data_IF_025062564105
#
_entry.id   IF_025062564105
#
_cell.length_a   1.000
_cell.length_b   1.000
_cell.length_c   1.000
_cell.angle_alpha   90.00
_cell.angle_beta   90.00
_cell.angle_gamma   90.00
#
_symmetry.space_group_name_H-M   'P 1'
#
loop_
_entity.id
_entity.type
_entity.pdbx_description
1 polymer ?
#
# COMPACT_ATOMS: atom_id res chain seq x y z
N UNK A 1 11.61 -10.02 -6.84
CA UNK A 1 12.86 -9.87 -6.17
C UNK A 1 12.75 -8.74 -4.56
N UNK A 2 12.81 -9.83 -3.57
CA UNK A 2 12.70 -9.55 -2.12
C UNK A 2 13.36 -8.52 -1.61
N UNK A 3 13.42 -7.99 -0.85
CA UNK A 3 14.13 -6.74 -0.43
C UNK A 3 14.62 -7.14 1.23
N UNK A 4 15.99 -7.39 1.54
CA UNK A 4 16.06 -7.64 3.19
C UNK A 4 16.90 -6.86 3.22
N UNK A 5 16.48 -6.31 4.61
CA UNK A 5 17.36 -4.82 5.21
C UNK A 5 18.01 -5.18 6.41
N UNK A 6 19.18 -5.18 6.32
CA UNK A 6 19.68 -5.53 7.37
C UNK A 6 20.77 -4.17 8.07
N UNK A 7 20.72 -3.69 9.11
CA UNK A 7 21.71 -2.64 9.31
C UNK A 7 22.15 -2.94 10.56
N UNK A 8 23.85 -3.24 10.75
CA UNK A 8 24.37 -3.92 11.48
C UNK A 8 25.33 -2.64 12.34
N UNK A 9 24.42 -2.01 13.82
CA UNK A 9 24.68 -1.33 14.29
C UNK A 9 26.19 -2.09 15.25
N UNK A 10 27.62 -2.16 14.69
CA UNK A 10 28.75 -2.59 15.35
C UNK A 10 28.75 -3.92 15.16
N UNK A 11 29.56 -4.49 14.06
CA UNK A 11 29.91 -5.82 13.92
C UNK A 11 30.73 -5.80 15.31
N UNK A 12 30.52 -7.23 15.95
CA UNK A 12 30.94 -7.78 17.05
C UNK A 12 30.66 -9.63 16.85
N UNK A 13 31.94 -10.29 16.16
CA UNK A 13 32.24 -11.63 16.01
C UNK A 13 30.93 -12.06 15.80
N UNK A 14 29.46 -11.79 15.43
CA UNK A 14 28.18 -13.20 15.25
C UNK A 14 27.49 -13.59 14.27
N UNK A 15 26.78 -14.79 14.43
CA UNK A 15 26.10 -14.86 13.18
C UNK A 15 25.43 -13.97 12.38
N UNK A 16 24.96 -13.88 11.36
CA UNK A 16 24.65 -13.08 10.78
C UNK A 16 22.87 -12.89 11.01
N UNK A 17 22.27 -11.35 10.77
CA UNK A 17 20.75 -11.51 11.19
C UNK A 17 19.83 -11.96 10.56
N UNK A 18 20.23 -12.56 9.21
CA UNK A 18 19.26 -12.25 8.51
C UNK A 18 20.14 -13.69 7.37
N UNK A 19 19.71 -15.16 7.02
CA UNK A 19 20.01 -16.24 6.02
C UNK A 19 19.59 -15.78 4.97
N UNK A 20 20.03 -15.61 3.37
CA UNK A 20 19.20 -15.45 2.15
C UNK A 20 18.94 -16.79 1.88
N UNK A 21 17.86 -17.27 1.23
CA UNK A 21 17.64 -17.87 0.48
C UNK A 21 18.54 -19.09 -0.20
N UNK A 22 19.01 -20.24 -0.13
CA UNK A 22 19.71 -21.14 -0.93
C UNK A 22 19.27 -20.50 -2.31
N UNK A 23 18.16 -20.80 -2.82
CA UNK A 23 17.33 -20.56 -4.23
C UNK A 23 17.56 -18.80 -4.83
N UNK A 24 18.14 -18.17 -3.84
CA UNK A 24 18.84 -16.82 -4.15
C UNK A 24 16.89 -16.14 -4.10
N UNK A 25 16.74 -14.78 -4.82
CA UNK A 25 15.69 -14.01 -4.92
C UNK A 25 15.01 -13.17 -3.99
N UNK A 26 16.10 -12.81 -2.98
CA UNK A 26 16.00 -11.54 -2.20
C UNK A 26 17.56 -10.85 -2.14
N UNK A 27 17.30 -9.25 -2.38
CA UNK A 27 18.41 -8.24 -2.14
C UNK A 27 18.69 -7.59 -0.74
N UNK A 28 20.05 -8.41 -0.08
CA UNK A 28 20.48 -7.41 0.66
C UNK A 28 20.68 -6.46 1.04
N UNK A 29 20.49 -5.36 1.56
CA UNK A 29 20.45 -3.65 1.75
C UNK A 29 22.14 -3.46 2.12
N UNK A 30 22.65 -3.18 1.97
CA UNK A 30 24.29 -3.67 1.95
C UNK A 30 24.20 -2.37 2.97
N UNK A 31 25.42 -2.56 4.09
CA UNK A 31 25.57 -1.96 5.54
C UNK A 31 25.95 -0.57 5.09
N UNK A 32 25.74 0.65 5.84
CA UNK A 32 26.07 2.10 5.81
C UNK A 32 27.61 2.26 5.57
N UNK A 33 28.16 1.70 5.92
CA UNK A 33 30.05 1.29 5.89
C UNK A 33 30.14 1.09 4.38
N UNK A 34 30.43 -0.05 3.71
CA UNK A 34 30.42 -0.43 2.42
C UNK A 34 30.19 0.50 0.67
N UNK A 35 28.83 0.66 1.05
CA UNK A 35 28.60 1.40 -0.49
C UNK A 35 27.53 2.39 -0.69
N UNK A 36 27.86 3.65 -0.32
CA UNK A 36 26.67 4.65 -0.33
C UNK A 36 25.82 5.32 -1.67
N UNK A 37 25.97 4.39 -2.80
CA UNK A 37 25.80 4.49 -3.85
C UNK A 37 24.33 3.64 -4.16
N UNK A 38 24.31 2.54 -3.42
CA UNK A 38 23.52 1.39 -3.51
C UNK A 38 22.34 1.25 -3.13
N UNK A 39 22.09 2.02 -1.54
CA UNK A 39 20.83 1.85 -0.70
C UNK A 39 19.81 2.82 -1.94
N UNK A 40 18.63 1.98 -1.93
CA UNK A 40 17.50 2.69 -2.59
C UNK A 40 17.05 3.77 -1.25
N UNK A 41 17.38 3.67 -0.17
CA UNK A 41 16.67 4.72 0.59
C UNK A 41 18.02 5.71 1.79
N UNK A 42 18.85 5.99 0.61
CA UNK A 42 20.21 6.84 0.95
C UNK A 42 19.20 8.62 0.71
N UNK A 43 19.42 9.38 1.18
CA UNK A 43 19.18 10.86 0.58
C UNK A 43 20.33 11.37 -0.42
N UNK A 44 20.02 11.94 -1.37
CA UNK A 44 21.33 12.47 -1.84
C UNK A 44 21.72 13.85 -1.02
N UNK A 45 22.84 13.82 -0.63
CA UNK A 45 23.95 14.69 -0.48
C UNK A 45 23.64 15.90 0.89
N UNK A 46 24.29 15.99 2.01
CA UNK A 46 24.32 16.95 2.58
C UNK A 46 24.68 16.93 4.19
N UNK A 47 25.51 17.61 4.70
CA UNK A 47 25.78 17.39 6.02
C UNK A 47 24.73 18.46 6.99
N UNK A 48 24.05 17.27 7.40
CA UNK A 48 22.64 18.10 8.60
C UNK A 48 22.07 17.21 9.30
N UNK A 49 21.54 17.13 10.23
CA UNK A 49 20.83 16.39 11.15
C UNK A 49 20.04 15.42 10.22
N UNK A 50 20.15 13.93 10.43
CA UNK A 50 19.71 13.16 9.61
C UNK A 50 18.62 13.12 9.25
N UNK A 51 18.13 13.31 7.82
CA UNK A 51 16.74 13.23 7.54
C UNK A 51 16.55 12.00 6.78
N UNK A 52 15.82 11.10 7.54
CA UNK A 52 15.62 10.27 6.55
C UNK A 52 14.50 10.86 6.06
N UNK A 53 14.72 10.67 4.61
CA UNK A 53 13.52 11.13 3.14
C UNK A 53 12.69 9.76 3.61
N UNK A 54 11.44 10.15 3.83
CA UNK A 54 10.10 9.09 3.10
C UNK A 54 10.39 9.73 1.49
N UNK A 55 10.48 8.35 0.59
CA UNK A 55 10.68 8.11 -0.27
C UNK A 55 9.07 8.62 -1.00
N UNK A 56 8.89 9.93 -1.36
CA UNK A 56 7.71 10.23 -2.19
C UNK A 56 7.70 9.23 -3.44
N UNK A 57 6.77 8.48 -3.46
CA UNK A 57 6.96 7.85 -4.73
C UNK A 57 6.09 8.20 -5.88
N UNK A 58 5.31 9.04 -5.06
CA UNK A 58 4.58 10.26 -6.64
C UNK A 58 4.85 11.69 -6.24
N UNK A 59 5.58 12.11 -6.12
CA UNK A 59 5.72 13.85 -5.89
C UNK A 59 4.64 14.14 -7.43
N UNK A 60 4.66 13.57 -8.36
CA UNK A 60 3.97 13.61 -9.75
C UNK A 60 2.66 13.40 -9.12
N UNK A 61 1.83 12.49 -8.22
CA UNK A 61 0.75 12.60 -7.56
C UNK A 61 0.04 13.70 -7.32
N UNK A 62 0.74 14.77 -6.83
CA UNK A 62 0.43 15.97 -5.81
C UNK A 62 0.63 16.62 -7.07
N UNK A 63 1.27 17.34 -8.50
CA UNK A 63 1.70 17.74 -9.11
C UNK A 63 0.12 18.96 -9.57
N UNK A 64 -0.75 17.89 -9.52
CA UNK A 64 -2.20 18.49 -9.92
C UNK A 64 -2.98 19.30 -8.57
N UNK A 65 -2.83 18.67 -7.79
CA UNK A 65 -3.01 19.52 -6.62
C UNK A 65 -2.58 20.64 -6.28
N UNK A 66 -0.74 20.43 -6.30
CA UNK A 66 0.15 22.01 -6.31
C UNK A 66 -0.22 23.07 -7.49
N UNK A 67 -0.31 22.82 -8.74
CA UNK A 67 -0.42 23.97 -10.03
C UNK A 67 -1.65 23.78 -10.35
N UNK A 68 -2.39 22.86 -10.09
CA UNK A 68 -3.83 23.24 -11.19
C UNK A 68 -4.76 23.31 -10.32
N UNK A 69 -5.06 22.78 -9.46
CA UNK A 69 -6.38 23.31 -7.96
C UNK A 69 -6.98 24.19 -7.98
N UNK A 70 -5.58 25.13 -7.69
CA UNK A 70 -6.01 27.33 -7.57
C UNK A 70 -5.87 27.66 -8.85
N UNK A 71 -5.12 27.08 -9.95
CA UNK A 71 -5.14 28.11 -10.68
C UNK A 71 -5.96 27.64 -12.13
N UNK A 72 -6.50 28.84 -13.20
CA UNK A 72 -6.97 28.57 -14.12
C UNK A 72 -6.39 27.71 -14.97
N UNK A 73 -7.34 26.63 -15.27
CA UNK A 73 -6.97 25.34 -16.63
C UNK A 73 -8.06 24.95 -16.94
N UNK A 74 -7.62 24.02 -18.02
CA UNK A 74 -8.18 23.49 -19.16
C UNK A 74 -7.86 21.91 -18.98
N UNK A 75 -8.93 21.06 -19.01
CA UNK A 75 -9.00 19.14 -19.14
C UNK A 75 -9.40 19.43 -20.31
N UNK A 76 -9.24 17.68 -20.85
CA UNK A 76 -9.65 17.28 -22.15
C UNK A 76 -9.57 15.77 -21.67
N UNK A 77 -10.96 15.47 -22.40
CA UNK A 77 -10.90 13.71 -22.67
C UNK A 77 -10.55 13.23 -23.74
N UNK A 78 -9.84 12.27 -24.47
CA UNK A 78 -10.05 11.42 -25.53
C UNK A 78 -9.79 10.01 -25.45
N UNK A 79 -9.96 9.56 -26.79
CA UNK A 79 -9.66 7.86 -26.54
C UNK A 79 -9.20 7.49 -27.75
N UNK A 80 -7.63 7.20 -27.68
CA UNK A 80 -6.99 6.87 -28.98
C UNK A 80 -6.89 5.70 -28.88
N UNK A 81 -7.03 5.06 -30.50
CA UNK A 81 -7.04 3.69 -30.95
C UNK A 81 -6.12 2.45 -30.46
N UNK A 82 -4.50 3.31 -29.97
CA UNK A 82 -3.59 2.65 -29.79
C UNK A 82 -3.06 2.64 -28.15
N UNK A 83 -3.55 3.41 -27.70
CA UNK A 83 -3.23 4.13 -26.40
C UNK A 83 -4.28 4.62 -25.02
N UNK A 84 -5.57 4.06 -25.49
CA UNK A 84 -6.98 4.21 -24.82
C UNK A 84 -7.36 5.18 -24.58
N UNK A 85 -8.32 4.83 -23.26
CA UNK A 85 -8.58 6.70 -22.54
C UNK A 85 -7.09 7.43 -22.13
N UNK A 86 -7.63 8.83 -22.48
CA UNK A 86 -6.73 9.64 -22.30
C UNK A 86 -7.21 10.47 -21.52
N UNK A 87 -6.85 11.27 -20.50
CA UNK A 87 -7.08 13.04 -19.73
C UNK A 87 -6.09 13.82 -19.95
N UNK A 88 -6.12 15.03 -20.14
CA UNK A 88 -5.20 16.09 -20.35
C UNK A 88 -5.63 17.10 -18.95
N UNK A 89 -4.64 17.96 -19.13
CA UNK A 89 -4.82 19.03 -17.69
C UNK A 89 -3.36 19.93 -18.73
N UNK A 90 -4.26 21.26 -18.46
CA UNK A 90 -3.08 21.86 -19.59
C UNK A 90 -3.49 23.44 -18.48
N UNK A 91 -2.25 24.16 -18.03
CA UNK A 91 -2.28 25.05 -16.84
C UNK A 91 -1.51 26.11 -17.55
N UNK A 92 -1.71 27.27 -17.59
CA UNK A 92 -0.70 28.25 -17.92
C UNK A 92 -0.17 28.99 -16.51
N UNK A 93 1.20 28.50 -16.92
CA UNK A 93 2.35 29.85 -15.63
C UNK A 93 2.71 31.58 -16.34
N UNK A 94 1.66 31.98 -16.00
CA UNK A 94 2.12 33.16 -16.72
C UNK A 94 3.43 33.99 -15.76
N UNK A 95 4.20 33.43 -14.81
CA UNK A 95 5.39 34.20 -14.80
C UNK A 95 6.28 33.69 -15.53
N UNK A 96 6.21 32.53 -15.69
CA UNK A 96 7.29 31.57 -16.64
C UNK A 96 6.84 31.64 -17.93
N UNK A 97 5.92 32.56 -18.53
CA UNK A 97 5.42 32.63 -19.64
C UNK A 97 4.96 30.29 -20.43
N UNK A 98 5.13 29.65 -19.98
CA UNK A 98 5.55 28.09 -19.81
C UNK A 98 3.83 27.66 -19.74
N UNK A 99 3.15 26.77 -20.46
CA UNK A 99 2.36 25.74 -20.51
C UNK A 99 2.95 24.34 -19.33
N UNK A 100 2.22 24.02 -18.19
CA UNK A 100 2.04 22.71 -17.61
C UNK A 100 1.31 21.92 -18.33
N UNK A 101 1.67 20.93 -18.82
CA UNK A 101 0.87 19.89 -19.19
C UNK A 101 0.88 18.61 -17.97
N UNK A 102 -0.21 18.25 -17.97
CA UNK A 102 -0.50 16.55 -17.35
C UNK A 102 -1.16 15.48 -18.14
N UNK A 103 -0.65 14.64 -18.66
CA UNK A 103 -1.14 13.92 -19.72
C UNK A 103 -1.41 12.12 -18.71
N UNK A 104 -2.22 11.88 -18.61
CA UNK A 104 -2.42 10.56 -18.18
C UNK A 104 -3.19 9.27 -19.05
N UNK A 105 -2.52 8.50 -19.37
CA UNK A 105 -3.00 6.91 -19.85
C UNK A 105 -2.84 6.54 -19.41
N UNK A 106 -2.95 5.03 -19.91
CA UNK A 106 -2.77 3.50 -19.48
C UNK A 106 -1.45 3.07 -19.20
N UNK A 107 -0.21 4.05 -19.82
CA UNK A 107 0.95 3.23 -20.03
C UNK A 107 2.05 4.39 -19.52
N UNK A 108 1.22 5.73 -19.97
CA UNK A 108 1.99 7.27 -19.59
C UNK A 108 1.56 7.79 -18.85
N UNK A 109 1.94 8.41 -17.58
CA UNK A 109 1.68 9.88 -16.90
C UNK A 109 3.10 10.16 -16.96
N UNK A 110 2.60 11.38 -17.87
CA UNK A 110 3.61 12.41 -18.50
C UNK A 110 3.56 13.86 -17.80
N UNK A 111 4.34 14.28 -16.54
CA UNK A 111 4.39 15.83 -16.76
C UNK A 111 5.38 16.51 -17.47
N UNK A 112 4.78 17.45 -18.30
CA UNK A 112 5.92 18.02 -19.08
C UNK A 112 5.29 19.66 -19.33
N UNK A 113 6.35 20.36 -19.48
CA UNK A 113 6.41 22.10 -19.79
C UNK A 113 6.77 22.10 -21.09
N UNK A 114 5.89 22.89 -21.58
CA UNK A 114 6.51 23.23 -22.80
C UNK A 114 6.17 24.82 -23.21
N UNK A 115 7.51 25.69 -22.80
CA UNK A 115 8.03 27.33 -23.31
C UNK A 115 6.92 27.73 -24.68
N UNK A 116 5.99 28.77 -24.14
CA UNK A 116 5.03 28.92 -25.33
C UNK A 116 5.97 29.41 -26.48
N UNK A 117 5.86 29.09 -27.78
CA UNK A 117 6.20 29.57 -28.44
C UNK A 117 5.60 30.59 -29.14
N UNK A 118 5.90 31.70 -30.05
CA UNK A 118 5.37 32.78 -30.27
C UNK A 118 4.28 32.89 -31.15
N UNK A 119 4.02 31.92 -30.88
CA UNK A 119 2.53 31.53 -32.30
C UNK A 119 1.81 30.49 -31.00
N UNK A 120 0.77 30.73 -30.91
CA UNK A 120 -0.54 29.31 -30.60
C UNK A 120 -0.90 28.63 -31.58
N UNK A 121 -0.91 27.25 -31.36
CA UNK A 121 -1.64 26.45 -32.74
C UNK A 121 -3.16 27.17 -32.26
N UNK A 122 -3.76 27.23 -33.58
CA UNK A 122 -5.33 27.67 -33.21
C UNK A 122 -6.41 26.95 -32.93
N UNK A 123 -7.07 27.23 -32.21
CA UNK A 123 -8.54 26.29 -31.77
C UNK A 123 -8.62 24.69 -32.74
N UNK A 124 -8.74 25.22 -33.82
CA UNK A 124 -8.99 24.40 -34.94
C UNK A 124 -8.20 23.21 -35.16
N UNK A 125 -6.41 23.71 -34.96
CA UNK A 125 -5.49 22.59 -34.90
C UNK A 125 -5.70 21.38 -33.55
N UNK A 126 -6.15 22.54 -32.50
CA UNK A 126 -6.74 20.91 -31.49
C UNK A 126 -7.85 20.30 -31.30
N UNK A 127 -9.05 20.68 -32.19
CA UNK A 127 -10.34 20.65 -32.46
C UNK A 127 -9.62 19.23 -33.26
N UNK A 128 -8.13 18.84 -34.22
CA UNK A 128 -8.08 17.62 -35.08
C UNK A 128 -7.74 16.58 -34.14
N UNK A 129 -7.19 16.83 -32.57
CA UNK A 129 -7.03 16.06 -31.75
C UNK A 129 -8.44 16.05 -31.13
N UNK A 130 -9.00 14.78 -31.47
CA UNK A 130 -10.35 14.63 -31.20
C UNK A 130 -10.63 14.45 -29.25
N UNK A 131 -10.75 15.81 -29.05
CA UNK A 131 -10.75 16.19 -27.52
C UNK A 131 -11.84 17.08 -27.16
N UNK A 132 -12.56 16.41 -26.12
CA UNK A 132 -13.76 17.30 -25.69
C UNK A 132 -13.27 17.82 -24.57
N UNK A 133 -13.54 19.29 -24.48
CA UNK A 133 -13.32 19.97 -23.65
C UNK A 133 -13.86 20.43 -22.60
N UNK A 134 -13.70 19.75 -21.03
CA UNK A 134 -14.88 19.99 -19.95
C UNK A 134 -15.13 21.42 -19.43
N UNK A 135 -16.39 21.61 -19.36
CA UNK A 135 -16.94 22.51 -18.43
C UNK A 135 -17.49 22.17 -17.19
N UNK A 136 -17.07 21.34 -16.78
CA UNK A 136 -17.95 21.08 -15.53
C UNK A 136 -16.80 21.01 -13.97
N UNK A 137 -17.82 22.04 -12.80
CA UNK A 137 -16.90 22.25 -11.93
C UNK A 137 -16.31 21.80 -11.13
N UNK A 138 -16.54 20.27 -10.68
CA UNK A 138 -16.31 19.30 -9.90
C UNK A 138 -15.24 18.67 -10.76
N UNK A 139 -15.13 18.95 -12.07
CA UNK A 139 -13.97 17.82 -12.66
C UNK A 139 -12.58 18.15 -11.85
N UNK A 140 -12.08 19.27 -11.20
CA UNK A 140 -10.75 19.11 -10.74
C UNK A 140 -10.87 17.66 -9.07
N UNK A 141 -12.15 17.74 -8.38
CA UNK A 141 -11.56 16.83 -7.40
C UNK A 141 -11.91 15.64 -7.86
N UNK A 142 -12.43 14.94 -9.02
CA UNK A 142 -12.41 13.65 -9.34
C UNK A 142 -11.20 13.84 -10.11
N UNK A 143 -10.45 14.03 -10.95
CA UNK A 143 -9.14 14.05 -11.79
C UNK A 143 -7.82 13.99 -10.41
N UNK A 144 -8.26 14.74 -9.16
CA UNK A 144 -6.99 15.03 -7.94
C UNK A 144 -7.14 13.86 -7.38
N UNK A 145 -8.73 13.42 -7.05
CA UNK A 145 -8.97 12.13 -6.65
C UNK A 145 -8.00 10.71 -7.58
N UNK A 146 -8.28 10.83 -8.95
CA UNK A 146 -7.39 9.95 -9.38
C UNK A 146 -5.85 9.95 -9.78
N UNK A 147 -5.24 11.14 -9.60
CA UNK A 147 -3.59 10.95 -9.31
C UNK A 147 -3.07 10.64 -8.07
N UNK A 148 -3.65 11.35 -7.08
CA UNK A 148 -3.68 10.80 -5.71
C UNK A 148 -3.91 9.87 -5.02
N UNK A 149 -4.53 8.89 -6.08
CA UNK A 149 -5.17 7.19 -5.59
C UNK A 149 -4.41 5.93 -5.41
N UNK A 150 -2.97 6.60 -5.84
CA UNK A 150 -1.30 5.78 -5.47
C UNK A 150 -0.56 6.29 -4.44
N UNK A 151 -1.19 7.39 -3.87
CA UNK A 151 -0.67 7.83 -2.50
C UNK A 151 -1.08 7.08 -1.14
N UNK A 152 -0.36 6.00 -0.64
CA UNK A 152 -0.87 5.73 0.60
C UNK A 152 -0.61 6.50 1.72
N UNK A 153 -1.49 6.70 2.21
CA UNK A 153 -1.77 7.45 3.75
C UNK A 153 -2.10 6.60 5.19
N UNK A 154 -2.22 5.27 4.31
CA UNK A 154 -1.97 4.39 6.14
C UNK A 154 -1.13 3.63 5.33
N UNK A 155 -0.65 2.81 6.51
CA UNK A 155 0.68 2.00 6.12
C UNK A 155 0.24 0.16 6.87
N UNK A 156 0.04 -1.11 7.11
CA UNK A 156 0.45 -1.96 8.04
C UNK A 156 1.69 -2.95 7.40
N UNK A 157 2.10 -3.33 9.30
CA UNK A 157 3.28 -4.12 8.80
C UNK A 157 3.32 -5.40 9.68
N UNK A 158 3.74 -6.12 9.10
CA UNK A 158 4.00 -7.63 10.30
C UNK A 158 4.94 -7.25 11.00
N UNK A 159 4.79 -7.78 12.54
CA UNK A 159 5.92 -7.98 13.76
C UNK A 159 5.65 -9.44 13.83
N UNK A 160 6.91 -9.55 13.64
CA UNK A 160 7.25 -11.59 14.06
C UNK A 160 8.31 -11.13 15.47
N UNK A 161 8.03 -12.27 16.04
CA UNK A 161 8.72 -12.23 17.24
C UNK A 161 9.82 -13.60 17.29
N UNK A 162 10.71 -13.33 17.19
CA UNK A 162 11.47 -14.68 16.99
C UNK A 162 12.75 -15.22 18.23
N UNK A 163 12.02 -16.00 18.86
CA UNK A 163 12.93 -16.85 20.38
C UNK A 163 13.91 -17.36 19.27
N UNK A 164 14.93 -17.45 20.86
CA UNK A 164 16.56 -18.25 20.40
C UNK A 164 15.95 -19.18 20.34
N UNK A 165 17.09 -20.57 19.03
CA UNK A 165 16.67 -21.64 18.56
C UNK A 165 15.09 -21.77 18.02
N UNK A 166 14.43 -20.53 17.34
CA UNK A 166 13.40 -20.69 16.62
C UNK A 166 13.61 -20.31 15.24
N UNK A 167 13.40 -21.89 14.62
CA UNK A 167 13.50 -21.76 12.82
C UNK A 167 12.61 -22.12 12.27
N UNK A 168 11.60 -22.16 12.38
CA UNK A 168 10.29 -23.06 11.90
C UNK A 168 9.42 -21.66 11.79
N UNK A 169 8.55 -21.59 10.98
CA UNK A 169 7.24 -20.76 10.60
C UNK A 169 6.17 -21.21 11.98
N UNK A 170 5.76 -22.49 12.43
CA UNK A 170 4.82 -22.93 13.33
C UNK A 170 5.49 -22.28 14.94
N UNK A 171 6.59 -22.70 14.92
CA UNK A 171 7.72 -21.76 16.07
C UNK A 171 7.50 -20.25 16.47
N UNK A 172 8.02 -19.83 15.76
CA UNK A 172 7.47 -18.06 15.61
C UNK A 172 6.37 -17.66 15.70
N UNK A 173 5.22 -18.20 14.83
CA UNK A 173 4.20 -17.67 15.14
C UNK A 173 3.23 -18.74 16.05
N UNK A 174 3.85 -19.06 16.77
CA UNK A 174 2.74 -19.79 18.09
C UNK A 174 3.35 -18.95 19.17
N UNK A 175 4.44 -18.24 19.23
CA UNK A 175 4.66 -17.24 20.65
C UNK A 175 3.72 -16.68 20.84
N UNK A 176 3.29 -16.69 22.29
CA UNK A 176 2.61 -15.97 23.23
C UNK A 176 2.67 -14.88 24.32
N UNK A 177 3.96 -15.40 24.64
CA UNK A 177 4.67 -14.59 25.60
C UNK A 177 5.28 -13.61 25.18
N UNK A 178 5.67 -12.29 25.95
CA UNK A 178 6.38 -11.24 25.15
C UNK A 178 7.49 -11.19 26.01
N UNK A 179 8.68 -10.82 25.90
CA UNK A 179 9.82 -10.49 26.48
C UNK A 179 9.66 -8.92 27.09
N UNK A 180 10.37 -8.30 27.95
CA UNK A 180 10.36 -6.92 28.65
C UNK A 180 11.46 -6.28 27.46
N UNK A 181 12.32 -7.06 26.80
CA UNK A 181 12.98 -6.40 25.56
C UNK A 181 12.53 -6.05 24.25
N UNK A 182 11.43 -7.12 24.10
CA UNK A 182 10.74 -6.85 23.22
C UNK A 182 9.34 -5.94 23.32
N UNK A 183 8.91 -5.60 24.50
CA UNK A 183 7.75 -4.85 25.07
C UNK A 183 8.25 -3.51 24.49
N UNK A 184 9.57 -3.07 25.51
CA UNK A 184 10.15 -1.62 25.32
C UNK A 184 10.51 -1.43 23.47
N UNK A 185 10.66 -2.72 22.75
CA UNK A 185 10.61 -2.30 21.26
C UNK A 185 9.60 -2.14 20.71
N UNK A 186 8.29 -2.98 20.80
CA UNK A 186 7.51 -2.61 20.81
C UNK A 186 7.15 -0.78 20.66
N UNK A 187 7.14 -0.51 21.74
CA UNK A 187 7.31 1.08 22.72
C UNK A 187 7.66 2.10 21.68
N UNK A 188 8.82 1.68 21.20
CA UNK A 188 9.42 2.21 20.08
C UNK A 188 8.90 2.49 18.91
N UNK A 189 8.07 1.37 17.98
CA UNK A 189 7.05 1.48 16.90
C UNK A 189 6.14 2.29 16.92
N UNK A 190 5.49 2.24 18.41
CA UNK A 190 4.30 2.80 18.61
C UNK A 190 3.65 2.82 19.71
N UNK A 191 2.55 3.30 20.05
CA UNK A 191 1.70 3.16 21.25
C UNK A 191 0.58 1.81 21.31
N UNK A 192 0.34 1.16 21.95
CA UNK A 192 -0.43 0.15 21.91
C UNK A 192 -1.90 0.55 22.54
N UNK A 193 -2.93 0.26 21.58
CA UNK A 193 -4.18 0.87 21.55
C UNK A 193 -4.96 -0.24 21.57
N UNK A 194 -6.03 -0.04 22.42
CA UNK A 194 -7.26 -0.86 22.26
C UNK A 194 -7.79 -1.06 21.18
N UNK A 195 -8.29 -1.66 20.85
CA UNK A 195 -8.93 -2.82 19.32
C UNK A 195 -10.82 -1.81 19.23
N UNK A 196 -11.24 -2.44 20.43
CA UNK A 196 -12.72 -2.11 20.60
C UNK A 196 -12.76 -1.01 20.62
N UNK A 197 -13.83 -0.30 19.85
CA UNK A 197 -13.88 1.11 19.28
C UNK A 197 -12.98 1.94 18.94
N UNK A 198 -11.86 1.66 18.55
CA UNK A 198 -10.36 2.43 18.08
C UNK A 198 -11.30 2.75 16.99
N UNK A 199 -10.85 4.43 16.04
CA UNK A 199 -11.06 4.94 15.31
C UNK A 199 -10.60 5.43 14.29
N UNK A 200 -9.14 4.85 14.44
CA UNK A 200 -7.79 5.29 13.19
C UNK A 200 -8.04 4.29 12.37
N UNK A 201 -6.79 4.83 11.48
CA UNK A 201 -6.44 3.25 10.84
C UNK A 201 -6.66 1.66 10.96
N UNK A 202 -7.47 1.26 11.18
CA UNK A 202 -7.69 -0.53 11.57
C UNK A 202 -6.52 -1.51 10.80
N UNK A 203 -5.85 -1.04 9.75
CA UNK A 203 -5.32 -2.66 8.75
C UNK A 203 -5.90 -3.40 8.74
N UNK A 204 -6.96 -3.77 8.84
CA UNK A 204 -7.82 -4.97 8.38
C UNK A 204 -8.17 -5.75 10.26
N UNK A 205 -7.80 -5.24 11.31
CA UNK A 205 -8.30 -5.60 12.25
C UNK A 205 -9.73 -5.69 12.75
N UNK A 206 -10.25 -6.45 13.39
CA UNK A 206 -11.46 -6.23 14.29
C UNK A 206 -11.66 -5.35 15.09
N UNK A 207 -12.84 -4.57 15.36
CA UNK A 207 -12.55 -2.97 16.26
C UNK A 207 -14.00 -3.23 16.92
N UNK A 208 -14.86 -4.17 16.28
CA UNK A 208 -16.16 -4.23 17.04
C UNK A 208 -16.56 -5.45 17.64
N UNK A 209 -16.23 -6.68 17.72
CA UNK A 209 -16.11 -8.30 18.21
C UNK A 209 -15.06 -9.03 18.75
N UNK A 210 -13.99 -8.01 18.70
CA UNK A 210 -12.75 -8.97 19.50
C UNK A 210 -12.31 -10.24 18.73
N UNK A 211 -12.16 -10.48 17.49
CA UNK A 211 -11.30 -11.39 16.68
C UNK A 211 -10.46 -11.47 16.58
N UNK A 212 -9.71 -10.37 16.34
CA UNK A 212 -8.43 -10.09 15.92
C UNK A 212 -7.40 -9.54 17.45
N UNK A 213 -7.86 -10.31 18.44
CA UNK A 213 -6.88 -9.41 19.35
C UNK A 213 -7.89 -8.55 20.24
N UNK A 214 -7.50 -7.95 21.09
CA UNK A 214 -7.86 -6.86 22.20
C UNK A 214 -6.81 -5.54 22.27
N UNK A 215 -5.98 -5.75 21.61
CA UNK A 215 -5.20 -4.56 21.54
C UNK A 215 -3.97 -4.88 20.00
N UNK A 216 -3.85 -3.85 19.88
CA UNK A 216 -2.51 -3.51 18.75
C UNK A 216 -1.93 -2.66 19.20
N UNK A 217 -0.34 -2.61 18.08
CA UNK A 217 0.56 -1.68 18.23
C UNK A 217 -0.32 -0.53 16.98
N UNK A 218 -0.05 1.08 17.03
CA UNK A 218 -0.23 1.86 16.37
C UNK A 218 0.40 3.16 16.55
N UNK A 219 0.68 3.91 15.40
CA UNK A 219 1.45 5.43 15.29
C UNK A 219 0.46 6.14 14.21
N UNK A 220 0.83 7.69 14.32
CA UNK A 220 0.81 8.24 13.59
C UNK A 220 2.33 9.07 13.43
N UNK A 221 2.72 8.92 12.03
CA UNK A 221 4.05 8.85 11.50
C UNK A 221 4.07 10.13 10.44
N UNK A 222 4.56 11.28 10.19
CA UNK A 222 4.68 12.15 9.21
C UNK A 222 3.36 12.16 8.14
N UNK A 223 2.01 12.49 8.97
CA UNK A 223 0.68 12.63 8.97
C UNK A 223 -0.01 11.20 8.27
N UNK A 224 1.56 10.61 8.01
CA UNK A 224 0.33 8.91 7.85
C UNK A 224 0.39 8.06 8.90
N UNK A 225 -1.12 6.89 8.92
CA UNK A 225 -1.49 6.19 9.81
C UNK A 225 -0.68 5.05 9.40
N UNK A 226 0.09 4.14 10.78
CA UNK A 226 0.50 3.07 10.88
C UNK A 226 0.32 1.99 11.97
N UNK A 227 -0.41 0.83 11.36
CA UNK A 227 -0.88 -0.16 12.11
C UNK A 227 -0.13 -1.59 12.26
N UNK A 228 0.21 -2.09 13.33
CA UNK A 228 1.37 -3.34 13.23
C UNK A 228 0.44 -4.31 13.68
N UNK A 229 0.81 -5.62 12.59
CA UNK A 229 -0.04 -6.79 13.16
C UNK A 229 1.32 -7.59 13.97
N UNK A 230 1.45 -7.60 15.17
CA UNK A 230 2.20 -8.22 16.14
C UNK A 230 1.60 -8.98 16.46
N UNK A 231 2.01 -10.45 16.10
CA UNK A 231 2.19 -12.05 16.50
C UNK A 231 1.59 -12.29 17.01
N UNK A 232 2.13 -11.62 18.61
CA UNK A 232 2.16 -12.17 19.91
C UNK A 232 0.41 -11.44 20.04
N UNK A 233 -0.04 -10.11 20.07
CA UNK A 233 -1.10 -9.33 20.25
C UNK A 233 -2.11 -10.13 19.30
N UNK A 234 -1.94 -11.31 18.16
CA UNK A 234 -3.18 -12.04 17.34
C UNK A 234 -3.45 -12.92 17.80
N UNK A 235 -5.33 -13.59 17.89
CA UNK A 235 -5.69 -14.50 18.58
C UNK A 235 -4.49 -15.72 18.27
N UNK A 236 -4.12 -16.49 19.34
CA UNK A 236 -3.37 -18.21 19.30
C UNK A 236 -4.77 -18.95 19.48
N UNK A 237 -4.12 -19.89 18.16
CA UNK A 237 -5.71 -21.18 18.27
C UNK A 237 -5.09 -22.94 18.69
N UNK A 238 -5.23 -23.10 19.82
CA UNK A 238 -4.70 -24.05 20.14
C UNK A 238 -4.88 -25.28 19.30
N UNK A 239 -4.10 -26.19 18.87
CA UNK A 239 -3.89 -27.27 18.43
C UNK A 239 -3.94 -26.96 16.50
N UNK A 240 -3.90 -25.80 16.26
CA UNK A 240 -3.41 -25.01 15.14
C UNK A 240 -2.32 -24.69 15.06
N UNK A 241 -1.36 -25.46 14.50
CA UNK A 241 0.33 -25.65 13.95
C UNK A 241 0.79 -24.49 12.91
N UNK A 242 0.00 -24.02 12.35
CA UNK A 242 -0.23 -23.09 11.65
C UNK A 242 -0.55 -21.74 11.91
N UNK A 243 -1.07 -21.46 12.70
CA UNK A 243 -1.41 -20.09 13.28
C UNK A 243 -2.55 -19.20 12.25
N UNK A 244 -3.24 -20.13 11.91
CA UNK A 244 -3.92 -19.38 10.48
C UNK A 244 -3.88 -17.96 10.69
N UNK A 245 -5.28 -17.49 12.33
CA UNK A 245 -5.85 -16.36 12.74
C UNK A 245 -4.18 -14.80 12.81
N UNK A 246 -3.25 -15.64 12.66
CA UNK A 246 -2.05 -14.47 12.88
C UNK A 246 -1.69 -14.90 11.30
N UNK A 247 -1.15 -15.88 10.49
CA UNK A 247 -0.71 -15.90 9.42
C UNK A 247 -1.46 -15.23 8.36
N UNK A 248 -2.65 -15.16 8.45
CA UNK A 248 -4.17 -14.32 7.71
C UNK A 248 -3.50 -12.74 7.62
N UNK A 249 -3.14 -12.39 8.93
CA UNK A 249 -2.85 -10.74 8.87
C UNK A 249 -1.69 -10.60 8.17
N UNK A 250 -0.43 -11.17 9.16
CA UNK A 250 1.11 -10.97 8.89
C UNK A 250 1.46 -11.41 6.97
N UNK A 251 0.67 -12.66 6.97
CA UNK A 251 0.93 -13.09 5.65
C UNK A 251 0.40 -12.64 4.56
N UNK A 252 -0.26 -11.17 4.76
CA UNK A 252 -1.16 -10.43 3.87
C UNK A 252 -0.49 -9.14 3.48
N UNK A 253 0.62 -8.92 4.60
CA UNK A 253 1.48 -7.35 4.62
C UNK A 253 2.29 -7.55 3.62
N UNK A 254 2.86 -6.35 2.92
CA UNK A 254 3.96 -6.76 2.26
C UNK A 254 5.25 -6.36 2.49
N UNK A 255 5.56 -6.28 4.18
CA UNK A 255 7.24 -5.82 4.86
C UNK A 255 6.34 -6.30 6.16
N UNK A 256 7.53 -7.37 6.58
CA UNK A 256 7.92 -7.69 8.23
C UNK A 256 8.82 -7.28 8.39
N UNK A 257 8.50 -6.44 9.80
CA UNK A 257 9.65 -6.50 10.94
C UNK A 257 9.81 -8.02 11.69
N UNK A 258 10.96 -8.26 12.01
CA UNK A 258 11.65 -9.55 13.08
C UNK A 258 12.82 -8.94 13.81
N UNK A 259 11.99 -8.85 14.91
CA UNK A 259 12.63 -9.12 16.27
C UNK A 259 13.46 -9.90 16.74
N UNK A 260 14.29 -10.29 17.26
CA UNK A 260 15.09 -11.52 17.33
C UNK A 260 15.56 -11.50 18.89
N UNK A 261 15.49 -12.35 19.01
CA UNK A 261 16.17 -12.40 20.60
C UNK A 261 17.30 -13.68 20.43
N UNK A 262 18.32 -13.53 21.21
CA UNK A 262 19.15 -14.39 21.37
C UNK A 262 20.22 -14.19 20.09
N UNK A 263 21.05 -15.21 19.18
CA UNK A 263 21.73 -15.39 18.31
C UNK A 263 21.39 -15.79 16.83
N UNK A 264 20.25 -16.36 17.15
CA UNK A 264 19.14 -17.51 15.68
C UNK A 264 18.66 -16.14 14.38
N UNK A 265 19.44 -16.93 13.78
CA UNK A 265 19.53 -16.25 12.46
C UNK A 265 18.00 -15.95 12.01
N UNK A 266 17.60 -15.26 11.11
CA UNK A 266 16.32 -15.24 10.58
C UNK A 266 16.45 -15.89 8.86
N UNK A 267 15.65 -17.02 9.17
CA UNK A 267 15.42 -17.59 7.58
C UNK A 267 14.06 -16.63 6.58
N UNK A 268 15.16 -16.47 5.78
CA UNK A 268 14.00 -15.21 4.87
C UNK A 268 12.31 -15.90 4.18
N UNK A 269 12.75 -17.28 3.55
CA UNK A 269 11.98 -18.19 3.55
C UNK A 269 11.14 -19.12 4.36
N UNK A 270 11.01 -18.88 5.70
CA UNK A 270 10.39 -19.81 6.76
C UNK A 270 9.04 -19.10 6.87
N UNK A 271 8.73 -18.06 6.35
CA UNK A 271 7.63 -17.65 6.39
C UNK A 271 6.97 -17.81 5.21
N UNK A 272 5.77 -18.36 4.61
CA UNK A 272 5.29 -18.56 3.75
C UNK A 272 4.29 -17.94 3.04
N UNK A 273 4.51 -16.89 1.98
CA UNK A 273 3.51 -15.60 1.98
C UNK A 273 3.58 -15.54 -0.02
N UNK A 274 3.11 -14.95 -0.07
CA UNK A 274 2.22 -14.29 -1.12
C UNK A 274 2.34 -13.05 -1.34
N UNK A 275 2.57 -12.14 0.16
CA UNK A 275 2.37 -10.84 -0.34
C UNK A 275 3.88 -10.54 0.42
N UNK A 276 4.20 -11.17 1.36
CA UNK A 276 5.20 -10.70 2.00
C UNK A 276 6.74 -10.50 1.38
N UNK A 277 7.16 -9.60 0.78
CA UNK A 277 8.60 -9.36 -0.27
C UNK A 277 9.46 -8.71 0.62
N UNK A 278 9.53 -8.04 1.87
CA UNK A 278 10.21 -7.82 2.71
C UNK A 278 10.40 -7.60 3.67
N UNK A 279 11.52 -8.15 4.51
CA UNK A 279 11.73 -8.38 5.53
C UNK A 279 12.79 -7.50 6.46
N UNK A 280 12.79 -6.42 7.64
CA UNK A 280 13.69 -5.79 8.25
C UNK A 280 13.61 -6.74 9.69
N UNK A 281 15.14 -7.31 10.09
CA UNK A 281 15.52 -7.28 10.96
C UNK A 281 15.88 -6.81 12.27
N UNK A 282 15.55 -6.95 13.15
CA UNK A 282 15.85 -6.17 14.31
C UNK A 282 16.63 -7.22 15.53
N UNK A 283 18.16 -6.96 16.35
CA UNK A 283 18.48 -7.65 17.28
C UNK A 283 19.07 -6.51 18.20
N UNK A 284 18.81 -6.70 19.34
CA UNK A 284 19.32 -5.50 20.47
C UNK A 284 20.61 -6.21 21.03
N UNK A 285 21.79 -5.39 20.91
CA UNK A 285 22.96 -5.86 21.01
C UNK A 285 23.56 -5.09 22.55
N UNK A 286 23.15 -6.27 23.35
CA UNK A 286 24.44 -6.23 24.82
C UNK A 286 25.55 -5.31 25.28
N UNK A 287 26.32 -4.10 25.18
CA UNK A 287 27.42 -3.65 25.35
C UNK A 287 27.51 -4.11 26.65
N UNK A 288 28.78 -5.29 27.09
CA UNK A 288 29.01 -5.47 28.10
C UNK A 288 29.91 -4.04 28.82
N UNK A 289 29.70 -3.45 28.61
CA UNK A 289 30.44 -2.39 29.71
C UNK A 289 30.22 -0.65 29.50
N UNK A 290 28.76 -0.96 29.75
CA UNK A 290 27.98 0.52 29.73
C UNK A 290 27.83 0.67 31.42
N UNK A 291 28.03 1.20 31.96
CA UNK A 291 28.31 1.71 33.81
C UNK A 291 26.30 2.06 33.53
N UNK A 292 25.53 2.15 34.61
CA UNK A 292 24.32 2.83 35.05
C UNK A 292 24.43 4.52 35.07
N UNK A 293 24.28 5.23 33.89
CA UNK A 293 23.73 6.32 34.23
C UNK A 293 24.01 7.18 32.81
N UNK A 294 23.25 7.21 31.80
CA UNK A 294 23.36 8.45 31.07
C UNK A 294 21.54 8.66 30.29
N UNK A 295 21.13 9.43 30.81
CA UNK A 295 19.35 10.19 29.52
C UNK A 295 20.25 10.05 28.20
N UNK A 296 21.33 9.51 27.47
CA UNK A 296 20.72 9.06 26.39
C UNK A 296 20.03 7.82 25.61
N UNK A 297 19.67 7.23 26.31
CA UNK A 297 18.41 5.93 25.96
C UNK A 297 17.47 6.73 25.27
N UNK A 298 17.17 7.76 25.04
CA UNK A 298 15.83 8.17 24.96
C UNK A 298 15.89 8.54 23.91
N UNK A 299 17.30 9.21 23.40
CA UNK A 299 17.89 9.88 22.33
C UNK A 299 17.74 8.79 20.88
N UNK A 300 18.64 7.89 21.94
CA UNK A 300 19.06 6.56 20.32
C UNK A 300 17.70 6.18 20.51
N UNK A 301 16.27 6.01 21.04
CA UNK A 301 14.64 5.73 20.59
C UNK A 301 14.34 6.21 19.96
N UNK A 302 14.32 7.70 19.84
CA UNK A 302 13.53 8.50 18.91
C UNK A 302 14.07 8.43 17.63
N UNK A 303 15.86 8.78 17.83
CA UNK A 303 16.56 8.29 16.07
C UNK A 303 16.02 6.71 15.68
N UNK A 304 16.20 6.07 16.20
CA UNK A 304 15.86 4.27 15.61
C UNK A 304 14.58 4.45 15.59
N UNK A 305 13.66 5.15 16.18
CA UNK A 305 11.99 5.23 15.68
C UNK A 305 11.55 5.45 14.55
N UNK A 306 12.63 6.91 13.87
CA UNK A 306 12.44 7.60 13.25
C UNK A 306 13.20 6.60 11.53
N UNK A 307 14.36 6.26 12.09
CA UNK A 307 14.87 5.06 10.87
C UNK A 307 13.78 4.28 10.22
N UNK A 308 13.23 3.57 11.43
CA UNK A 308 12.59 2.25 11.08
C UNK A 308 11.31 2.44 10.92
N UNK A 309 10.30 3.31 10.76
CA UNK A 309 9.21 3.82 10.26
C UNK A 309 9.35 4.18 8.64
N UNK A 310 10.30 5.31 8.88
CA UNK A 310 10.58 5.46 7.37
C UNK A 310 11.49 4.20 6.90
N UNK A 311 11.74 3.53 6.98
CA UNK A 311 12.49 2.47 6.39
C UNK A 311 11.06 1.85 5.62
N UNK A 312 10.62 1.05 6.77
CA UNK A 312 8.86 0.24 6.61
C UNK A 312 8.71 1.03 5.08
N UNK A 313 7.98 2.18 5.48
CA UNK A 313 7.49 2.99 4.35
C UNK A 313 8.04 2.85 3.56
N UNK A 314 9.13 3.23 3.01
CA UNK A 314 10.42 3.07 1.86
C UNK A 314 10.39 1.58 1.45
N UNK A 315 10.40 0.55 2.70
CA UNK A 315 10.40 -0.99 2.01
C UNK A 315 9.21 -1.45 1.49
N UNK A 316 7.70 -1.00 1.68
CA UNK A 316 6.36 -0.63 1.15
C UNK A 316 6.36 -0.80 -0.34
N UNK A 317 6.88 0.71 -0.21
CA UNK A 317 6.86 1.83 -1.61
C UNK A 317 8.15 0.89 -2.28
N UNK A 318 8.73 0.63 -2.21
CA UNK A 318 9.80 0.13 -2.95
C UNK A 318 9.33 -1.42 -3.67
N UNK A 319 8.54 -1.97 -2.69
CA UNK A 319 8.01 -3.31 -3.17
C UNK A 319 7.02 -3.46 -4.02
N UNK A 320 6.26 -2.53 -4.15
CA UNK A 320 5.78 -2.10 -5.48
C UNK A 320 5.99 -1.95 -6.65
N UNK A 321 7.25 -1.70 -6.83
CA UNK A 321 8.38 -1.42 -8.16
C UNK A 321 8.13 -3.32 -8.77
N UNK A 322 8.11 -4.25 -7.84
CA UNK A 322 8.40 -5.29 -8.01
C UNK A 322 7.32 -5.93 -8.73
N UNK A 323 7.08 -6.80 -10.30
CA UNK A 323 6.31 -7.40 -11.50
C UNK A 323 4.87 -7.57 -10.44
N UNK A 324 5.01 -8.34 -9.37
CA UNK A 324 3.52 -9.19 -9.46
C UNK A 324 2.71 -7.68 -8.68
N UNK A 325 3.63 -6.51 -7.88
CA UNK A 325 2.26 -5.55 -7.56
C UNK A 325 2.57 -4.41 -8.65
N UNK A 326 3.29 -3.92 -9.00
CA UNK A 326 2.74 -2.82 -10.49
C UNK A 326 1.99 -3.76 -11.52
N UNK A 327 2.23 -5.18 -11.91
CA UNK A 327 1.09 -5.70 -12.93
C UNK A 327 -0.10 -5.03 -12.21
N UNK A 328 -0.49 -5.64 -10.82
CA UNK A 328 -2.03 -5.13 -10.66
C UNK A 328 -2.09 -3.99 -10.21
N UNK A 329 -1.50 -2.62 -10.21
CA UNK A 329 -1.07 -1.13 -10.03
C UNK A 329 -1.22 -0.96 -11.18
N UNK A 330 -0.99 -0.80 -12.37
CA UNK A 330 -1.61 -0.55 -13.72
C UNK A 330 -2.61 -1.31 -14.29
N UNK A 331 -3.28 -2.62 -13.87
CA UNK A 331 -4.83 -3.23 -14.01
C UNK A 331 -5.72 -2.10 -13.52
N UNK A 332 -5.55 -1.86 -12.10
CA UNK A 332 -6.22 -0.37 -10.92
C UNK A 332 -6.01 0.54 -12.00
N UNK A 333 -4.98 1.00 -12.35
CA UNK A 333 -4.99 2.42 -12.75
C UNK A 333 -5.78 2.56 -14.25
N UNK A 334 -5.15 1.60 -15.11
CA UNK A 334 -6.19 1.48 -16.43
C UNK A 334 -7.98 1.12 -16.07
N UNK A 335 -8.31 0.73 -15.33
CA UNK A 335 -9.56 0.74 -14.92
C UNK A 335 -10.20 2.09 -14.35
N UNK A 336 -9.30 2.60 -13.27
CA UNK A 336 -9.76 3.70 -12.80
C UNK A 336 -9.45 5.14 -13.78
N UNK A 337 -8.85 5.06 -14.87
CA UNK A 337 -9.03 5.77 -15.72
C UNK A 337 -9.93 6.27 -17.16
N UNK A 338 -10.49 5.22 -16.84
CA UNK A 338 -11.64 4.50 -17.76
C UNK A 338 -13.06 5.17 -17.52
N UNK A 339 -13.17 4.52 -15.82
CA UNK A 339 -14.23 5.39 -15.16
C UNK A 339 -14.47 6.77 -14.99
N UNK A 340 -13.03 7.77 -14.75
CA UNK A 340 -12.56 8.70 -15.02
C UNK A 340 -13.09 9.45 -16.42
N UNK A 341 -12.45 9.28 -17.06
CA UNK A 341 -13.14 9.30 -18.80
C UNK A 341 -14.84 9.68 -18.80
N UNK A 342 -15.35 8.02 -18.86
CA UNK A 342 -16.60 8.09 -18.63
C UNK A 342 -17.88 9.28 -17.61
N UNK A 343 -16.92 9.19 -16.77
CA UNK A 343 -17.58 10.36 -15.58
C UNK A 343 -17.44 11.53 -16.64
N UNK A 344 -16.21 11.81 -16.83
CA UNK A 344 -16.05 13.67 -16.99
C UNK A 344 -17.28 13.68 -18.55
N UNK A 345 -16.78 13.15 -19.26
CA UNK A 345 -17.58 12.89 -20.26
C UNK A 345 -18.89 12.97 -20.43
N UNK A 346 -19.53 12.31 -19.50
CA UNK A 346 -21.29 12.15 -19.61
C UNK A 346 -21.49 13.40 -18.38
N UNK A 347 -20.64 14.11 -17.40
CA UNK A 347 -21.02 15.39 -16.87
C UNK A 347 -21.03 16.59 -17.93
N UNK A 348 -20.39 16.57 -18.65
CA UNK A 348 -19.78 17.13 -20.35
C UNK A 348 -21.00 17.23 -21.08
N UNK A 349 -21.14 16.07 -21.33
CA UNK A 349 -22.93 15.85 -22.47
C UNK A 349 -23.94 16.60 -21.68
N UNK A 350 -23.90 16.07 -20.27
CA UNK A 350 -25.28 16.90 -19.51
C UNK A 350 -25.15 18.35 -19.22
N UNK A 351 -23.86 19.17 -19.47
CA UNK A 351 -23.73 20.78 -19.54
C UNK A 351 -24.03 20.64 -20.62
N UNK A 352 -24.02 20.43 -21.99
CA UNK A 352 -24.01 21.03 -23.58
C UNK A 352 -25.82 20.82 -23.99
N UNK A 353 -26.31 20.10 -22.55
CA UNK A 353 -27.57 19.99 -22.96
C UNK A 353 -28.19 18.85 -23.95
N UNK A 354 -27.17 17.66 -24.06
CA UNK A 354 -27.07 16.53 -24.72
C UNK A 354 -28.14 15.19 -23.71
N UNK A 355 -29.53 15.22 -23.63
CA UNK A 355 -29.64 14.44 -22.70
C UNK A 355 -28.71 12.61 -22.67
N UNK A 356 -28.51 12.31 -21.38
CA UNK A 356 -27.56 10.81 -20.94
C UNK A 356 -28.51 10.19 -22.55
N UNK A 357 -28.05 8.93 -23.13
CA UNK A 357 -28.89 7.89 -23.82
C UNK A 357 -29.30 7.09 -22.87
N UNK A 358 -31.42 7.15 -23.05
CA UNK A 358 -31.45 6.00 -22.16
C UNK A 358 -30.95 4.56 -22.50
N UNK A 359 -30.30 3.62 -22.01
CA UNK A 359 -29.85 2.37 -22.51
C UNK A 359 -30.89 1.86 -22.85
N UNK A 360 -30.76 1.20 -24.69
CA UNK A 360 -31.81 0.66 -25.49
C UNK A 360 -32.09 -0.89 -24.54
N UNK A 361 -33.19 -1.34 -24.03
CA UNK A 361 -34.02 -2.26 -23.66
C UNK A 361 -33.79 -3.36 -24.91
N UNK A 362 -33.15 -4.13 -24.83
CA UNK A 362 -33.26 -5.37 -25.11
C UNK A 362 -34.42 -6.51 -24.48
N UNK A 363 -35.70 -6.77 -25.18
CA UNK A 363 -36.84 -6.84 -24.67
C UNK A 363 -36.39 -8.54 -23.87
N UNK A 364 -36.93 -8.75 -23.22
CA UNK A 364 -37.94 -9.89 -21.84
C UNK A 364 -36.92 -10.31 -21.68
N UNK A 365 -36.82 -10.25 -20.19
CA UNK A 365 -36.76 -11.31 -19.04
C UNK A 365 -35.78 -11.35 -17.84
N UNK A 366 -36.11 -10.12 -16.78
CA UNK A 366 -35.44 -10.73 -15.97
C UNK A 366 -35.55 -9.30 -14.51
N UNK A 367 -35.64 -9.30 -13.35
CA UNK A 367 -35.96 -8.62 -12.33
C UNK A 367 -34.93 -7.24 -12.36
N UNK A 368 -35.65 -6.11 -11.95
CA UNK A 368 -35.62 -4.85 -11.96
C UNK A 368 -34.23 -5.03 -11.09
N UNK A 369 -32.98 -4.54 -11.27
CA UNK A 369 -32.06 -3.96 -10.41
C UNK A 369 -32.42 -2.62 -10.14
N UNK A 370 -32.29 -2.00 -8.69
CA UNK A 370 -32.85 -0.55 -8.70
C UNK A 370 -31.79 0.47 -8.67
N UNK A 371 -32.03 1.75 -9.67
CA UNK A 371 -30.95 2.84 -9.49
C UNK A 371 -30.61 3.38 -8.07
N UNK A 372 -29.41 3.08 -8.26
CA UNK A 372 -28.20 2.90 -7.22
C UNK A 372 -26.93 2.94 -7.35
N UNK A 373 -26.41 3.25 -8.45
CA UNK A 373 -25.28 3.31 -8.67
C UNK A 373 -24.67 4.79 -8.35
N UNK A 374 -23.67 4.53 -7.46
CA UNK A 374 -22.80 5.66 -6.71
C UNK A 374 -21.71 6.27 -7.72
N UNK A 375 -21.78 7.65 -7.97
CA UNK A 375 -20.43 8.06 -8.93
C UNK A 375 -19.42 7.54 -8.51
N UNK A 376 -18.44 8.07 -9.74
CA UNK A 376 -17.03 7.88 -9.48
C UNK A 376 -16.47 7.67 -8.27
N UNK A 377 -16.59 8.73 -7.31
CA UNK A 377 -15.82 9.18 -6.14
C UNK A 377 -16.29 7.81 -5.39
N UNK A 378 -17.26 7.04 -5.39
CA UNK A 378 -18.07 6.09 -4.44
C UNK A 378 -17.05 5.06 -5.27
N UNK A 379 -17.61 4.34 -5.98
CA UNK A 379 -16.45 3.36 -6.91
C UNK A 379 -15.46 3.97 -6.91
N UNK A 380 -14.49 4.60 -6.93
CA UNK A 380 -13.11 5.08 -6.71
C UNK A 380 -12.86 4.60 -4.71
N UNK A 381 -13.85 5.04 -3.80
CA UNK A 381 -13.44 4.89 -2.40
C UNK A 381 -13.52 3.31 -2.42
N UNK A 382 -14.55 2.78 -2.91
CA UNK A 382 -14.49 0.90 -3.15
C UNK A 382 -13.29 0.45 -3.83
N UNK A 383 -13.10 0.84 -5.00
CA UNK A 383 -11.71 0.38 -5.09
C UNK A 383 -10.14 0.18 -4.34
N UNK A 384 -10.05 1.33 -3.44
CA UNK A 384 -8.65 2.35 -2.55
C UNK A 384 -9.23 0.99 -1.51
N UNK A 385 -10.46 1.57 -0.90
CA UNK A 385 -11.05 0.38 0.31
C UNK A 385 -10.56 -1.21 0.20
N UNK A 386 -10.31 -1.74 -1.12
CA UNK A 386 -10.10 -3.12 -1.53
C UNK A 386 -8.73 -3.25 -1.27
N UNK A 387 -7.73 -2.32 -1.14
CA UNK A 387 -6.43 -2.18 -1.23
C UNK A 387 -5.98 -2.49 -0.14
N UNK A 388 -6.57 -1.76 0.76
CA UNK A 388 -6.74 -1.29 2.59
C UNK A 388 -7.11 -3.04 3.03
N UNK A 389 -7.68 -3.25 2.74
CA UNK A 389 -8.76 -4.81 2.87
C UNK A 389 -7.82 -5.79 2.29
N UNK A 390 -7.58 -6.74 3.51
CA UNK A 390 -7.13 -8.25 2.56
C UNK A 390 -7.90 -8.32 2.15
N UNK A 391 -7.48 -9.42 0.77
CA UNK A 391 -8.29 -10.41 -0.23
C UNK A 391 -8.89 -11.27 0.76
N UNK A 392 -10.19 -10.61 1.48
CA UNK A 392 -10.93 -11.98 1.82
C UNK A 392 -12.10 -12.92 0.99
N UNK A 393 -12.01 -12.54 -0.16
CA UNK A 393 -13.19 -13.35 -0.66
C UNK A 393 -12.47 -14.60 -1.77
N UNK A 394 -11.25 -15.12 -1.21
CA UNK A 394 -11.12 -16.01 -1.92
C UNK A 394 -11.47 -17.87 -1.51
N UNK A 395 -11.86 -17.46 0.06
CA UNK A 395 -11.48 -18.81 1.06
C UNK A 395 -12.94 -19.36 0.98
N UNK A 396 -14.42 -19.22 0.44
CA UNK A 396 -15.21 -19.94 0.70
C UNK A 396 -15.58 -20.79 -0.72
N UNK A 397 -15.25 -21.99 -0.94
CA UNK A 397 -15.69 -22.90 -1.96
C UNK A 397 -17.17 -22.86 -1.87
N UNK A 398 -17.80 -22.73 -3.12
CA UNK A 398 -19.04 -22.69 -3.16
C UNK A 398 -19.39 -23.95 -3.28
N UNK A 399 -20.15 -24.55 -2.59
CA UNK A 399 -21.09 -25.55 -2.62
C UNK A 399 -21.66 -25.82 -3.84
N UNK A 400 -21.53 -26.74 -5.14
CA UNK A 400 -22.18 -26.69 -5.61
C UNK A 400 -23.37 -27.63 -5.12
N UNK A 401 -24.86 -27.40 -5.98
CA UNK A 401 -26.03 -27.68 -5.71
C UNK A 401 -25.93 -29.47 -5.78
N UNK A 402 -26.32 -30.08 -5.03
CA UNK A 402 -26.48 -31.29 -5.10
C UNK A 402 -27.67 -31.73 -5.35
N UNK A 403 -28.18 -31.91 -7.11
CA UNK A 403 -29.55 -32.44 -7.17
C UNK A 403 -30.11 -33.66 -6.45
N UNK A 404 -31.86 -32.79 -5.71
CA UNK A 404 -32.67 -33.97 -5.28
C UNK A 404 -32.70 -35.33 -6.43
N UNK A 405 -32.00 -36.82 -5.43
CA UNK A 405 -32.64 -37.99 -6.09
C UNK A 405 -33.28 -38.77 -5.28
N UNK A 406 -34.35 -39.34 -5.77
CA UNK A 406 -35.57 -40.01 -4.91
C UNK A 406 -35.14 -41.13 -4.25
N UNK A 407 -35.47 -41.37 -2.87
CA UNK A 407 -35.48 -42.81 -1.92
C UNK A 407 -36.10 -43.24 -2.98
N UNK A 408 -35.87 -44.67 -2.87
CA UNK A 408 -36.95 -46.28 -2.84
C UNK A 408 -37.17 -46.76 -1.63
N UNK A 409 -38.14 -46.98 -1.09
CA UNK A 409 -38.74 -47.84 -0.23
C UNK A 409 -38.54 -49.20 -0.71
N UNK A 410 -38.71 -50.30 0.65
CA UNK A 410 -39.12 -51.65 0.63
C UNK A 410 -37.93 -52.29 1.07
N UNK A 411 -37.57 -53.41 1.97
CA UNK A 411 -38.43 -53.85 3.04
C UNK A 411 -37.48 -54.32 4.57
N UNK A 412 -38.16 -54.36 5.35
CA UNK A 412 -38.06 -55.59 6.72
C UNK A 412 -36.66 -56.60 6.13
N UNK A 413 -36.25 -57.21 7.31
CA UNK A 413 -35.91 -58.46 8.13
C UNK A 413 -36.14 -58.10 9.22
N UNK A 414 -37.05 -58.63 10.08
CA UNK A 414 -37.06 -58.47 11.99
C UNK A 414 -36.87 -57.74 12.63
#
# INVERSE_FOLDING_TARGET
>A
VGILAQNILFIGDGLPLILPPKSGGYWLDPPLDRHVETSPTLSQGGFGLESYDIMERDSEAKVYQEFFRHRYHHSFTACDPSLGPLVLSVCLEEEENRLRVILRCCSVHGTFSVSLFQQFPTAVELAKFSCLLFLHQKAPEIIMAFDEHRVSQNFKFGVLYQREGQLTEEDILSNSEESEEFLEFLSILGQTVKLQGFTGFRGGLDVSHGQTGNEAVFTSFHGREIMFHVATKLPFTEGDTQQLQRKRHIGNDIVALVYQEGNTPFISDVIRSHFLHCFIAVRRIKRENEGEGGDGGSFQSSVLREFLLTKLINAEISCYKAEKFSRLELRTRSSLLEALRSELSSRSQCMLGEPSQPSIPLTEGGRSVPEGGGGFIENFKRAIRVRSHSFDTLGVPKKAGGVAGQRPKVSKYQ
#
